data_IF_204304890269
#
_entry.id   IF_204304890269
#
_cell.length_a   1.000
_cell.length_b   1.000
_cell.length_c   1.000
_cell.angle_alpha   90.00
_cell.angle_beta   90.00
_cell.angle_gamma   90.00
#
_symmetry.space_group_name_H-M   'P 1'
#
loop_
_entity.id
_entity.type
_entity.pdbx_description
1 polymer ?
#
# COMPACT_ATOMS: atom_id res chain seq x y z
N UNK A 1 11.14 1.64 16.95
CA UNK A 1 11.34 0.54 15.69
C UNK A 1 10.29 1.68 14.45
N UNK A 2 10.67 1.30 13.74
CA UNK A 2 9.72 1.70 12.34
C UNK A 2 8.73 0.75 12.37
N UNK A 3 7.41 1.27 12.66
CA UNK A 3 5.92 1.02 12.14
C UNK A 3 5.65 1.03 10.79
N UNK A 4 5.29 -0.23 10.05
CA UNK A 4 5.08 -0.02 8.68
C UNK A 4 3.63 -0.97 8.47
N UNK A 5 2.67 -0.11 7.50
CA UNK A 5 1.42 -0.85 7.42
C UNK A 5 1.77 -1.42 6.07
N UNK A 6 1.08 -2.92 5.74
CA UNK A 6 0.97 -3.11 4.25
C UNK A 6 -0.88 -2.89 3.89
N UNK A 7 -1.28 -2.24 3.42
CA UNK A 7 -2.95 -2.30 2.89
C UNK A 7 -3.36 -2.72 1.97
N UNK A 8 -4.01 -3.62 1.33
CA UNK A 8 -3.94 -4.11 0.22
C UNK A 8 -5.64 -4.39 0.01
N UNK A 9 -6.06 -4.90 -1.20
CA UNK A 9 -7.36 -5.47 -1.49
C UNK A 9 -7.29 -6.91 -2.02
N UNK A 10 -7.60 -7.81 -1.64
CA UNK A 10 -7.21 -9.06 -2.73
C UNK A 10 -8.58 -10.07 -2.46
N UNK A 11 -9.51 -10.40 -3.25
CA UNK A 11 -10.29 -11.28 -2.87
C UNK A 11 -10.58 -12.44 -4.28
N UNK A 12 -9.95 -12.67 -5.35
CA UNK A 12 -10.28 -13.28 -6.50
C UNK A 12 -8.59 -14.23 -6.42
N UNK A 13 -7.96 -14.19 -7.04
CA UNK A 13 -7.14 -14.82 -6.85
C UNK A 13 -5.92 -14.85 -5.91
N UNK A 14 -5.55 -14.17 -5.22
CA UNK A 14 -4.52 -14.13 -4.28
C UNK A 14 -3.74 -13.15 -5.37
N UNK A 15 -3.43 -12.81 -6.49
CA UNK A 15 -2.26 -12.09 -6.46
C UNK A 15 -1.43 -11.12 -6.39
N UNK A 16 -2.23 -9.79 -5.19
CA UNK A 16 -2.33 -8.87 -5.04
C UNK A 16 -1.97 -9.21 -4.00
N UNK A 17 -2.56 -10.27 -2.84
CA UNK A 17 -1.79 -10.78 -1.69
C UNK A 17 -0.49 -11.53 -1.54
N UNK A 18 -0.08 -12.02 -2.60
CA UNK A 18 0.82 -12.35 -2.75
C UNK A 18 2.01 -11.73 -2.91
N UNK A 19 1.98 -10.26 -3.64
CA UNK A 19 2.81 -9.31 -3.92
C UNK A 19 2.70 -8.55 -2.30
N UNK A 20 1.60 -8.46 -1.72
CA UNK A 20 1.73 -7.92 -0.34
C UNK A 20 2.82 -8.46 0.51
N UNK A 21 2.66 -9.64 0.78
CA UNK A 21 3.38 -10.74 1.51
C UNK A 21 4.58 -10.24 1.29
N UNK A 22 4.95 -10.07 -0.03
CA UNK A 22 6.24 -10.01 -0.69
C UNK A 22 7.09 -8.66 0.00
N UNK A 23 6.24 -7.33 -0.08
CA UNK A 23 6.84 -6.42 0.52
C UNK A 23 6.76 -6.16 1.67
N UNK A 24 5.67 -7.02 2.45
CA UNK A 24 5.65 -6.93 3.86
C UNK A 24 7.33 -8.01 4.34
N UNK A 25 7.56 -8.76 3.68
CA UNK A 25 8.44 -9.28 3.55
C UNK A 25 10.10 -8.68 3.96
N UNK A 26 10.31 -7.81 2.58
CA UNK A 26 10.83 -6.98 2.26
C UNK A 26 11.00 -5.91 3.59
N UNK A 27 9.84 -5.15 4.21
CA UNK A 27 9.90 -4.46 5.18
C UNK A 27 10.59 -5.40 6.35
N UNK A 28 10.25 -6.32 6.33
CA UNK A 28 10.57 -7.04 8.21
C UNK A 28 11.70 -7.55 7.84
N UNK A 29 12.39 -7.77 6.55
CA UNK A 29 13.67 -8.11 6.43
C UNK A 29 14.64 -6.97 7.28
N UNK A 30 14.05 -5.78 6.85
CA UNK A 30 14.71 -4.71 7.08
C UNK A 30 14.33 -4.02 8.61
N UNK A 31 13.77 -4.71 9.37
CA UNK A 31 13.77 -4.47 10.69
C UNK A 31 12.61 -3.44 10.92
N UNK A 32 11.65 -3.38 10.17
CA UNK A 32 10.32 -2.42 9.95
C UNK A 32 9.16 -3.72 11.17
N UNK A 33 8.34 -3.47 12.13
CA UNK A 33 7.31 -3.71 12.81
C UNK A 33 6.54 -3.65 11.73
N UNK A 34 5.77 -5.03 10.82
CA UNK A 34 4.95 -4.65 9.80
C UNK A 34 3.61 -5.59 10.23
N UNK A 35 2.54 -4.56 9.75
CA UNK A 35 0.86 -4.76 9.91
C UNK A 35 0.41 -5.07 8.41
N UNK A 36 0.06 -6.35 8.21
CA UNK A 36 -0.86 -5.95 7.09
C UNK A 36 -2.52 -6.28 7.31
N UNK A 37 -3.08 -5.66 6.36
CA UNK A 37 -4.63 -5.76 6.22
C UNK A 37 -5.20 -5.67 5.10
N UNK A 38 -6.15 -6.73 4.73
CA UNK A 38 -6.74 -6.53 3.58
C UNK A 38 -8.41 -6.22 3.56
N UNK A 39 -8.34 -4.89 2.95
CA UNK A 39 -9.30 -4.41 2.82
C UNK A 39 -10.64 -5.36 2.39
N UNK A 40 -10.39 -6.42 1.83
CA UNK A 40 -11.59 -7.21 1.96
C UNK A 40 -12.36 -7.75 2.86
N UNK A 41 -11.50 -7.59 4.13
CA UNK A 41 -11.78 -8.65 5.33
C UNK A 41 -12.33 -7.68 6.28
N UNK A 42 -11.94 -6.53 5.97
CA UNK A 42 -12.83 -5.31 6.63
C UNK A 42 -12.25 -4.05 6.34
N UNK A 43 -13.07 -3.06 7.49
CA UNK A 43 -12.62 -1.83 6.97
C UNK A 43 -11.43 -1.26 8.19
N UNK A 44 -10.46 -0.55 7.37
CA UNK A 44 -9.31 -0.21 8.61
C UNK A 44 -9.80 0.94 9.57
N UNK A 45 -9.17 1.03 11.03
CA UNK A 45 -9.54 1.72 11.92
C UNK A 45 -8.24 2.80 11.06
N UNK A 46 -9.02 4.18 11.15
CA UNK A 46 -8.31 5.21 10.58
C UNK A 46 -7.22 5.84 12.06
N UNK A 47 -8.21 5.46 13.14
CA UNK A 47 -7.19 5.87 14.77
C UNK A 47 -6.19 5.09 14.98
N UNK A 48 -5.87 4.33 14.14
CA UNK A 48 -4.68 3.42 14.00
C UNK A 48 -3.73 4.04 13.12
N UNK A 49 -4.15 4.57 12.29
CA UNK A 49 -2.76 5.12 10.83
C UNK A 49 -1.97 6.03 11.58
N UNK A 50 -2.08 7.08 12.49
CA UNK A 50 -1.36 8.06 13.11
C UNK A 50 0.35 6.93 13.44
N UNK A 51 0.07 6.08 13.91
CA UNK A 51 0.98 4.97 14.78
C UNK A 51 2.17 4.83 13.62
N UNK A 52 2.08 4.75 12.51
CA UNK A 52 2.73 3.87 11.16
C UNK A 52 3.52 5.11 10.18
N UNK A 53 4.33 4.80 10.77
CA UNK A 53 6.00 6.00 9.93
C UNK A 53 5.96 5.66 8.49
N UNK A 54 5.69 4.60 7.85
CA UNK A 54 5.12 4.30 5.94
C UNK A 54 4.12 3.37 5.94
N UNK A 55 3.95 3.53 4.74
CA UNK A 55 2.67 2.36 3.94
C UNK A 55 2.69 1.71 3.12
N UNK A 56 2.50 0.67 2.63
CA UNK A 56 2.65 0.12 0.87
C UNK A 56 1.09 -0.08 0.97
N UNK A 57 0.44 0.19 -0.41
CA UNK A 57 -0.84 0.30 -0.79
C UNK A 57 -0.85 -0.75 -2.06
N UNK A 58 -1.42 -1.67 -2.13
CA UNK A 58 -1.83 -3.00 -3.19
C UNK A 58 -3.37 -2.91 -3.59
N UNK A 59 -3.35 -2.94 -5.15
CA UNK A 59 -4.50 -3.05 -5.38
C UNK A 59 -4.64 -3.91 -6.40
N UNK A 60 -5.58 -4.90 -6.90
CA UNK A 60 -5.92 -5.19 -8.41
C UNK A 60 -6.46 -4.35 -8.97
N UNK A 61 -6.62 -4.06 -10.41
CA UNK A 61 -7.46 -3.13 -11.53
C UNK A 61 -8.60 -3.72 -11.51
N UNK A 62 -9.44 -3.15 -10.83
CA UNK A 62 -11.23 -3.25 -11.60
C UNK A 62 -11.62 -2.02 -11.97
N UNK A 63 -12.17 -2.04 -13.26
CA UNK A 63 -12.47 -1.07 -14.55
C UNK A 63 -11.33 0.08 -14.05
N UNK A 64 -9.87 -0.15 -14.29
CA UNK A 64 -9.34 0.93 -14.52
C UNK A 64 -9.02 1.62 -13.14
N UNK A 65 -9.28 1.18 -12.13
CA UNK A 65 -9.61 1.64 -11.06
C UNK A 65 -9.00 0.79 -9.64
N UNK A 66 -8.85 1.35 -8.62
CA UNK A 66 -8.70 0.77 -7.09
C UNK A 66 -9.74 0.07 -6.99
N UNK A 67 -9.81 -1.00 -6.17
CA UNK A 67 -10.94 -1.79 -5.42
C UNK A 67 -11.35 -0.83 -4.42
N UNK A 68 -12.58 -1.00 -4.04
CA UNK A 68 -13.78 -0.17 -3.12
C UNK A 68 -13.30 0.03 -2.08
N UNK A 69 -12.54 -1.10 -1.41
CA UNK A 69 -12.05 -0.89 0.13
C UNK A 69 -10.97 0.21 0.29
N UNK A 70 -10.05 -0.21 -0.99
CA UNK A 70 -9.22 1.07 -0.96
C UNK A 70 -9.62 2.58 -0.88
N UNK A 71 -10.63 2.69 -1.77
CA UNK A 71 -11.49 3.92 -1.55
C UNK A 71 -11.91 4.41 -0.46
N UNK A 72 -12.49 3.78 -0.02
CA UNK A 72 -13.11 3.53 1.58
C UNK A 72 -12.03 4.29 2.26
N UNK A 73 -10.65 3.34 1.88
CA UNK A 73 -9.89 3.75 3.20
C UNK A 73 -9.58 5.14 2.83
N UNK A 74 -9.79 5.59 1.52
CA UNK A 74 -9.28 7.02 1.42
C UNK A 74 -10.09 8.23 1.71
N UNK A 75 -11.54 8.03 1.27
CA UNK A 75 -12.40 8.49 2.13
C UNK A 75 -12.47 8.72 3.48
N UNK A 76 -12.02 7.73 4.36
CA UNK A 76 -11.78 7.63 5.66
C UNK A 76 -10.55 8.96 6.17
N UNK A 77 -9.58 8.18 5.36
CA UNK A 77 -8.56 9.33 5.39
C UNK A 77 -8.66 10.79 5.20
N UNK A 78 -9.53 11.06 4.38
CA UNK A 78 -10.30 12.58 4.07
C UNK A 78 -10.79 12.97 5.18
N UNK A 79 -11.97 11.67 5.54
CA UNK A 79 -12.97 12.04 7.13
C UNK A 79 -12.14 12.81 8.22
N UNK A 80 -11.36 12.25 8.51
CA UNK A 80 -10.68 12.29 9.62
C UNK A 80 -9.32 13.90 9.36
N UNK A 81 -9.25 13.36 8.63
CA UNK A 81 -7.81 14.36 8.35
C UNK A 81 -8.80 15.99 8.87
N UNK A 82 -9.86 16.14 7.61
CA UNK A 82 -10.66 17.19 7.47
C UNK A 82 -11.31 17.73 8.46
N UNK A 83 -12.40 16.98 8.66
CA UNK A 83 -13.47 16.77 9.54
C UNK A 83 -13.20 16.83 10.56
N UNK A 84 -12.55 15.48 10.96
CA UNK A 84 -12.77 15.51 12.60
C UNK A 84 -10.83 16.03 12.87
N UNK A 85 -10.20 16.52 12.32
CA UNK A 85 -8.62 17.08 12.91
C UNK A 85 -7.98 15.86 13.29
N UNK A 86 -8.18 14.60 12.80
CA UNK A 86 -7.19 13.63 13.52
C UNK A 86 -5.91 14.28 13.15
N UNK A 87 -4.77 14.20 14.08
CA UNK A 87 -3.34 14.52 13.54
C UNK A 87 -2.61 13.16 13.18
N UNK A 88 -1.25 13.55 12.64
CA UNK A 88 -0.42 12.65 12.12
C UNK A 88 -0.89 11.34 10.84
N UNK A 89 -1.70 12.10 10.11
CA UNK A 89 -2.24 11.17 8.79
C UNK A 89 -1.23 11.81 7.57
N UNK A 90 -0.98 12.05 7.11
CA UNK A 90 -0.17 12.77 6.45
C UNK A 90 1.16 12.57 6.47
N UNK A 91 2.04 13.37 5.41
CA UNK A 91 3.07 13.50 5.27
C UNK A 91 4.46 12.10 5.70
N UNK A 92 3.67 10.64 5.54
CA UNK A 92 4.37 9.38 5.00
C UNK A 92 4.48 9.22 3.91
N UNK A 93 6.21 8.50 4.18
CA UNK A 93 6.61 8.15 2.72
C UNK A 93 5.48 7.06 2.41
N UNK A 94 5.33 6.45 0.99
CA UNK A 94 4.35 5.51 0.95
C UNK A 94 4.98 4.79 -0.50
N UNK A 95 4.52 3.77 -0.62
CA UNK A 95 4.61 2.82 -2.11
C UNK A 95 3.30 2.04 -2.66
N UNK A 96 3.43 2.04 -3.89
CA UNK A 96 2.21 1.14 -4.37
C UNK A 96 2.57 -0.07 -5.46
N UNK A 97 1.88 -0.79 -5.12
CA UNK A 97 1.95 -2.18 -5.67
C UNK A 97 0.76 -2.44 -6.44
N UNK A 98 0.29 -3.13 -7.64
CA UNK A 98 -0.92 -3.38 -8.45
C UNK A 98 -0.79 -4.76 -9.53
N UNK A 99 -1.72 -5.40 -9.75
CA UNK A 99 -1.78 -6.47 -10.35
C UNK A 99 -3.25 -6.29 -11.26
N UNK A 100 -2.83 -6.85 -12.19
CA UNK A 100 -4.25 -6.48 -13.53
C UNK A 100 -4.01 -7.76 -14.10
N UNK A 101 -5.23 -7.87 -15.37
CA UNK A 101 -5.38 -8.92 -16.27
C UNK A 101 -5.26 -8.33 -17.65
N UNK A 102 -4.50 -7.17 -17.73
CA UNK A 102 -4.60 -6.51 -19.06
C UNK A 102 -4.80 -5.13 -18.91
N UNK A 103 -3.53 -3.83 -19.76
CA UNK A 103 -3.53 -2.56 -19.56
C UNK A 103 -3.15 -1.98 -18.00
N UNK A 104 -3.34 -2.37 -17.24
CA UNK A 104 -2.66 -2.00 -15.80
C UNK A 104 -3.36 -0.52 -15.11
N UNK A 105 -3.93 0.07 -15.66
CA UNK A 105 -4.38 2.01 -16.03
C UNK A 105 -4.50 2.14 -14.34
N UNK A 106 -4.88 0.83 -13.65
CA UNK A 106 -4.43 0.99 -11.72
C UNK A 106 -3.89 2.21 -11.63
N UNK A 107 -2.77 1.59 -12.23
CA UNK A 107 -1.58 2.47 -11.77
C UNK A 107 -1.29 3.95 -11.29
N UNK A 108 -2.50 4.47 -12.36
CA UNK A 108 -2.01 5.93 -12.91
C UNK A 108 -3.07 6.76 -11.64
N UNK A 109 -4.41 5.90 -11.67
CA UNK A 109 -5.43 5.91 -10.28
C UNK A 109 -5.26 6.21 -9.19
N UNK A 110 -3.92 4.74 -8.72
CA UNK A 110 -3.40 4.71 -7.29
C UNK A 110 -2.09 6.20 -7.23
N UNK A 111 -1.41 6.19 -8.17
CA UNK A 111 -0.54 7.63 -8.23
C UNK A 111 -1.45 8.61 -7.98
N UNK A 112 -2.53 9.08 -8.17
CA UNK A 112 -3.80 10.25 -8.23
C UNK A 112 -3.70 9.79 -7.07
N UNK A 113 -4.72 9.18 -6.27
CA UNK A 113 -5.26 9.02 -5.58
C UNK A 113 -4.18 8.89 -4.09
N UNK A 114 -3.39 8.37 -3.50
CA UNK A 114 -2.97 8.63 -2.76
C UNK A 114 -1.90 9.65 -2.54
N UNK A 115 -1.69 10.35 -3.08
CA UNK A 115 -1.05 11.63 -3.40
C UNK A 115 -0.94 12.04 -1.76
N UNK A 116 -2.22 12.47 -1.35
CA UNK A 116 -2.56 13.08 0.21
C UNK A 116 -1.54 12.33 1.15
N UNK A 117 -1.42 11.18 1.27
CA UNK A 117 -0.79 10.54 2.13
C UNK A 117 0.42 11.30 2.38
N UNK A 118 1.10 11.78 1.74
CA UNK A 118 2.61 12.32 1.16
C UNK A 118 3.58 11.89 0.45
N UNK A 119 4.83 11.05 0.30
CA UNK A 119 5.76 11.02 -0.61
C UNK A 119 5.64 9.93 -1.34
N UNK A 120 5.31 9.39 -2.43
CA UNK A 120 5.82 8.25 -2.92
C UNK A 120 7.21 7.92 -3.27
N UNK A 121 7.64 6.22 -2.55
CA UNK A 121 9.23 6.02 -3.07
C UNK A 121 9.06 5.09 -3.64
N UNK A 122 10.02 4.98 -4.84
CA UNK A 122 10.21 3.93 -5.37
C UNK A 122 9.21 4.02 -6.43
N UNK A 123 9.29 2.94 -7.93
CA UNK A 123 8.31 2.84 -8.73
C UNK A 123 7.30 2.24 -8.47
N UNK A 124 5.95 2.42 -8.89
CA UNK A 124 4.98 1.32 -8.60
C UNK A 124 5.36 0.00 -9.31
N UNK A 125 5.51 -1.29 -8.55
CA UNK A 125 5.66 -2.70 -8.88
C UNK A 125 4.37 -3.00 -9.44
N UNK A 126 4.10 -3.80 -10.83
CA UNK A 126 2.96 -4.27 -11.24
C UNK A 126 2.95 -5.53 -11.60
N UNK A 127 1.97 -6.36 -12.03
CA UNK A 127 1.99 -8.30 -12.11
C UNK A 127 0.93 -7.80 -13.25
N UNK A 128 0.91 -8.47 -14.61
CA UNK A 128 0.25 -9.22 -15.09
C UNK A 128 -0.43 -10.61 -14.87
N UNK A 129 -1.30 -10.27 -14.15
CA UNK A 129 -2.12 -11.98 -13.36
C UNK A 129 -1.03 -12.31 -12.29
N UNK A 130 -0.75 -14.13 -12.04
CA UNK A 130 0.02 -14.51 -11.30
C UNK A 130 1.55 -13.46 -11.09
N UNK A 131 1.73 -13.08 -9.76
CA UNK A 131 3.23 -12.62 -10.09
C UNK A 131 4.70 -13.25 -9.97
N UNK A 132 5.12 -13.33 -11.23
CA UNK A 132 6.05 -14.47 -11.48
C UNK A 132 7.54 -14.00 -9.87
N UNK A 133 8.27 -15.31 -9.90
CA UNK A 133 9.45 -14.86 -9.15
C UNK A 133 10.27 -13.70 -9.16
N UNK A 134 10.15 -12.94 -10.14
CA UNK A 134 11.00 -11.77 -10.42
C UNK A 134 9.85 -10.10 -9.79
N UNK A 135 9.31 -10.60 -10.50
CA UNK A 135 7.63 -9.25 -9.92
C UNK A 135 7.89 -9.56 -8.06
N UNK A 136 7.92 -10.97 -7.51
CA UNK A 136 7.97 -10.76 -6.09
C UNK A 136 9.01 -10.55 -5.65
N UNK A 137 10.67 -10.99 -6.26
CA UNK A 137 11.50 -10.10 -6.04
C UNK A 137 11.59 -8.54 -6.08
N UNK A 138 10.79 -8.08 -6.65
CA UNK A 138 10.63 -6.30 -6.99
C UNK A 138 9.96 -5.94 -5.77
N UNK A 139 9.38 -6.12 -5.44
CA UNK A 139 7.93 -6.52 -4.08
C UNK A 139 8.72 -6.33 -2.76
N UNK A 140 9.73 -7.41 -2.72
CA UNK A 140 10.52 -7.49 -1.47
C UNK A 140 11.27 -6.02 -1.71
N UNK A 141 11.98 -5.83 -2.95
CA UNK A 141 12.83 -4.29 -2.92
C UNK A 141 12.27 -3.75 -2.76
N UNK A 142 10.97 -3.57 -3.02
CA UNK A 142 10.10 -1.93 -2.77
C UNK A 142 9.69 -1.87 -1.53
N UNK A 143 9.75 -3.02 -0.60
CA UNK A 143 9.65 -3.14 0.66
C UNK A 143 10.78 -2.46 1.79
N UNK A 144 12.20 -3.23 1.00
CA UNK A 144 13.31 -2.56 1.91
C UNK A 144 13.45 -1.40 1.45
N UNK A 145 13.21 -0.56 0.36
CA UNK A 145 13.36 0.63 -0.17
C UNK A 145 12.64 1.44 0.68
N UNK A 146 10.99 1.11 0.92
CA UNK A 146 10.45 2.14 1.61
C UNK A 146 11.33 1.67 2.93
N UNK A 147 11.32 1.15 3.61
CA UNK A 147 12.36 0.93 4.77
C UNK A 147 13.62 1.83 5.16
N UNK A 148 14.24 1.94 3.92
CA UNK A 148 15.66 2.98 4.23
C UNK A 148 15.26 4.12 3.85
N UNK A 149 13.87 4.77 3.65
CA UNK A 149 13.91 6.30 3.66
C UNK A 149 13.38 6.47 4.69
N UNK A 150 12.43 5.58 5.63
CA UNK A 150 11.82 5.85 6.76
C UNK A 150 13.23 5.72 8.33
N UNK A 151 14.19 5.11 7.90
CA UNK A 151 14.91 4.61 8.65
C UNK A 151 16.17 5.75 8.62
N UNK A 152 16.05 7.04 7.65
CA UNK A 152 16.73 7.77 7.77
C UNK A 152 16.66 9.23 8.54
N UNK A 153 15.67 9.26 8.90
CA UNK A 153 14.73 10.03 9.73
C UNK A 153 14.92 9.86 11.07
#
# INVERSE_FOLDING_TARGET
MVKALVLYHSQEFGNTQEMAEAVAQGLREAGCETKMFNTNEGRFDMTEFPQYDCVAFGSPDYFSYVAGGLKTFMDDHYIHDVRKGLKNLKGKPYALFYSHGGGGRVKEAMMSLFKRVGTLVGEPVGSHGKPSPQVLEKCRALGRELAKVVSKK
#
